data_IF_637200166653
#
_entry.id   IF_637200166653
#
_cell.length_a   1.000
_cell.length_b   1.000
_cell.length_c   1.000
_cell.angle_alpha   90.00
_cell.angle_beta   90.00
_cell.angle_gamma   90.00
#
_symmetry.space_group_name_H-M   'P 1'
#
loop_
_entity.id
_entity.type
_entity.pdbx_description
1 polymer ?
#
# COMPACT_ATOMS: atom_id res chain seq x y z
N UNK A 1 -6.64 -11.15 -41.22
CA UNK A 1 -5.68 -10.25 -40.49
C UNK A 1 -5.97 -9.96 -39.23
N UNK A 2 -7.27 -10.64 -38.77
CA UNK A 2 -7.64 -10.38 -37.07
C UNK A 2 -6.20 -11.52 -35.98
N UNK A 3 -5.81 -12.41 -36.61
CA UNK A 3 -4.78 -13.54 -35.98
C UNK A 3 -3.71 -13.05 -35.39
N UNK A 4 -3.09 -12.00 -35.57
CA UNK A 4 -1.83 -11.49 -35.59
C UNK A 4 -1.84 -10.39 -34.16
N UNK A 5 -3.24 -9.71 -34.22
CA UNK A 5 -3.61 -8.82 -33.25
C UNK A 5 -3.83 -9.63 -32.02
N UNK A 6 -4.47 -10.66 -31.69
CA UNK A 6 -4.57 -11.44 -30.06
C UNK A 6 -3.00 -11.87 -29.77
N UNK A 7 -2.11 -12.28 -30.51
CA UNK A 7 -0.59 -12.28 -30.59
C UNK A 7 0.09 -10.98 -29.67
N UNK A 8 -0.42 -9.95 -30.68
CA UNK A 8 0.18 -8.50 -29.52
C UNK A 8 -0.08 -8.17 -28.47
N UNK A 9 -1.93 -8.07 -28.55
CA UNK A 9 -2.58 -7.72 -26.96
C UNK A 9 -1.71 -8.78 -26.09
N UNK A 10 -2.07 -9.82 -25.87
CA UNK A 10 -1.20 -10.91 -25.21
C UNK A 10 -0.31 -10.96 -25.00
N UNK A 11 1.09 -10.48 -25.89
CA UNK A 11 2.42 -10.33 -25.38
C UNK A 11 2.38 -8.61 -25.16
N UNK A 12 1.53 -7.59 -25.34
CA UNK A 12 1.65 -6.38 -24.64
C UNK A 12 1.01 -6.88 -23.06
N UNK A 13 -0.04 -7.44 -23.00
CA UNK A 13 -0.34 -7.77 -21.10
C UNK A 13 0.68 -8.29 -20.60
N UNK A 14 1.60 -9.17 -21.25
CA UNK A 14 2.64 -10.02 -20.29
C UNK A 14 3.81 -9.24 -19.86
N UNK A 15 4.43 -8.28 -21.29
CA UNK A 15 5.10 -6.98 -20.70
C UNK A 15 4.58 -6.17 -19.69
N UNK A 16 3.27 -6.09 -19.90
CA UNK A 16 2.90 -5.03 -18.62
C UNK A 16 2.84 -5.90 -17.14
N UNK A 17 1.83 -7.12 -17.39
CA UNK A 17 2.82 -8.04 -15.78
C UNK A 17 3.90 -7.55 -15.51
N UNK A 18 4.69 -8.01 -15.90
CA UNK A 18 6.34 -8.18 -16.00
C UNK A 18 6.58 -6.88 -15.67
N UNK A 19 6.56 -5.77 -16.07
CA UNK A 19 6.69 -4.61 -16.02
C UNK A 19 6.24 -4.15 -14.29
N UNK A 20 4.86 -4.39 -13.83
CA UNK A 20 3.95 -4.17 -12.48
C UNK A 20 5.05 -4.93 -11.56
N UNK A 21 5.50 -6.25 -12.06
CA UNK A 21 6.01 -7.21 -10.83
C UNK A 21 7.73 -6.78 -10.65
N UNK A 22 8.04 -6.24 -12.04
CA UNK A 22 9.55 -5.23 -11.57
C UNK A 22 9.44 -3.73 -10.69
N UNK A 23 8.68 -3.38 -10.85
CA UNK A 23 8.32 -1.39 -10.03
C UNK A 23 7.44 -1.81 -8.68
N UNK A 24 7.55 -2.96 -8.35
CA UNK A 24 6.71 -3.50 -6.77
C UNK A 24 5.49 -2.85 -6.60
N UNK A 25 4.78 -3.28 -5.58
CA UNK A 25 3.33 -3.10 -5.22
C UNK A 25 3.03 -1.76 -5.60
N UNK A 26 1.86 -1.46 -6.58
CA UNK A 26 1.28 -0.50 -6.27
C UNK A 26 0.30 -0.13 -5.32
N UNK A 27 0.17 0.46 -4.37
CA UNK A 27 -0.38 1.01 -3.51
C UNK A 27 -1.45 1.89 -3.41
N UNK A 28 -2.97 1.87 -3.48
CA UNK A 28 -3.45 2.84 -3.87
C UNK A 28 -4.58 3.86 -2.83
N UNK A 29 -4.60 4.36 -2.44
CA UNK A 29 -6.03 5.11 -1.81
C UNK A 29 -6.28 5.49 -2.93
N UNK A 30 -8.11 5.04 -2.37
CA UNK A 30 -8.75 6.01 -3.46
C UNK A 30 -9.15 7.13 -4.03
N UNK A 31 -8.36 7.88 -2.94
CA UNK A 31 -8.24 9.24 -3.19
C UNK A 31 -6.80 9.56 -4.12
N UNK A 32 -5.79 8.64 -4.19
CA UNK A 32 -4.49 8.88 -5.26
C UNK A 32 -3.72 7.49 -4.96
N UNK A 33 -2.69 7.93 -6.04
CA UNK A 33 -1.64 6.91 -5.84
C UNK A 33 -0.88 7.27 -4.20
N UNK A 34 -0.85 6.22 -3.51
CA UNK A 34 0.06 6.11 -2.31
C UNK A 34 1.53 6.73 -2.67
N UNK A 35 1.85 7.07 -1.98
CA UNK A 35 3.29 7.63 -1.87
C UNK A 35 4.35 7.04 -2.82
N UNK A 36 5.28 7.14 -3.48
CA UNK A 36 6.16 5.62 -4.13
C UNK A 36 7.04 5.95 -3.13
N UNK A 37 7.21 6.36 -2.09
CA UNK A 37 8.69 6.34 -1.11
C UNK A 37 8.81 5.03 -1.30
N UNK A 38 8.91 3.67 -1.61
CA UNK A 38 9.48 2.66 -0.64
C UNK A 38 11.08 3.12 -0.19
N UNK A 39 11.20 2.77 0.95
CA UNK A 39 12.23 2.62 2.09
C UNK A 39 13.06 1.43 2.18
N UNK A 40 14.21 1.03 2.23
CA UNK A 40 14.62 -0.26 2.69
C UNK A 40 14.34 -0.14 4.29
N UNK A 41 14.13 0.59 5.21
CA UNK A 41 13.96 0.85 6.43
C UNK A 41 12.62 1.46 7.11
N UNK A 42 11.58 1.54 7.94
CA UNK A 42 10.95 2.10 8.53
C UNK A 42 11.09 3.48 8.59
N UNK A 43 12.41 3.45 9.30
CA UNK A 43 12.48 4.60 10.50
C UNK A 43 13.65 5.61 9.59
N UNK A 44 13.70 5.45 8.38
CA UNK A 44 14.46 6.17 7.30
C UNK A 44 13.16 6.73 6.91
N UNK A 45 12.12 5.82 6.60
CA UNK A 45 10.75 6.99 6.12
C UNK A 45 10.11 8.43 6.82
N UNK A 46 10.36 8.33 8.15
CA UNK A 46 10.04 9.65 8.95
C UNK A 46 10.91 10.30 8.69
N UNK A 47 12.29 10.12 8.39
CA UNK A 47 12.75 11.22 8.23
C UNK A 47 13.05 11.53 6.63
N UNK A 48 12.33 11.24 5.85
CA UNK A 48 11.84 11.84 4.31
C UNK A 48 10.94 12.54 4.45
N UNK A 49 10.51 13.15 5.13
CA UNK A 49 9.92 14.36 5.44
C UNK A 49 8.67 14.51 4.20
N UNK A 50 8.65 13.23 3.75
CA UNK A 50 7.60 13.19 2.71
C UNK A 50 6.40 12.20 2.27
N UNK A 51 6.14 11.49 3.39
CA UNK A 51 5.20 10.83 3.46
C UNK A 51 3.25 11.86 3.39
N UNK A 52 3.13 11.65 2.09
CA UNK A 52 1.66 12.35 1.96
C UNK A 52 0.94 12.08 2.75
N UNK A 53 0.16 13.10 3.52
CA UNK A 53 -0.89 12.47 3.94
C UNK A 53 -2.60 12.39 3.07
N UNK A 54 -2.99 11.59 3.48
CA UNK A 54 -4.16 11.62 2.91
C UNK A 54 -5.38 11.68 3.43
N UNK A 55 -6.44 12.67 2.83
CA UNK A 55 -7.88 13.04 3.49
C UNK A 55 -8.76 11.89 3.01
N UNK A 56 -9.49 12.01 4.95
CA UNK A 56 -10.44 10.66 4.93
C UNK A 56 -11.45 11.33 3.98
N UNK A 57 -11.89 11.96 3.30
CA UNK A 57 -13.16 13.03 2.87
C UNK A 57 -14.00 11.67 2.26
N UNK A 58 -13.35 10.40 1.23
CA UNK A 58 -14.05 9.52 0.35
C UNK A 58 -14.02 8.28 0.73
N UNK A 59 -13.41 7.73 1.94
CA UNK A 59 -13.79 6.09 2.10
C UNK A 59 -13.12 5.59 3.56
N UNK A 60 -13.39 4.80 4.02
CA UNK A 60 -12.39 3.87 4.92
C UNK A 60 -11.17 2.91 4.44
N UNK A 61 -11.14 2.97 3.18
CA UNK A 61 -10.14 1.97 2.46
C UNK A 61 -8.83 2.18 1.93
N UNK A 62 -8.04 1.32 2.22
CA UNK A 62 -6.59 1.34 1.22
C UNK A 62 -6.93 0.10 0.72
N UNK A 63 -6.56 0.27 -0.91
CA UNK A 63 -6.35 -0.54 -1.99
C UNK A 63 -5.17 -0.71 -2.09
N UNK A 64 -4.72 -1.90 -3.00
CA UNK A 64 -3.25 -2.24 -2.97
C UNK A 64 -2.92 -3.51 -4.17
N UNK A 65 -2.50 -2.73 -5.27
CA UNK A 65 -2.16 -3.88 -6.65
C UNK A 65 -1.06 -4.77 -5.92
N UNK A 66 -0.65 -6.03 -5.62
CA UNK A 66 0.12 -6.26 -5.32
C UNK A 66 0.36 -7.54 -6.08
N UNK A 67 1.40 -7.87 -6.79
CA UNK A 67 1.24 -9.51 -7.44
C UNK A 67 2.74 -10.22 -6.64
N UNK A 68 2.19 -10.97 -5.21
CA UNK A 68 2.81 -11.71 -4.69
C UNK A 68 2.86 -12.89 -4.38
N UNK A 69 3.92 -13.87 -4.40
CA UNK A 69 3.20 -15.35 -3.99
C UNK A 69 2.15 -15.24 -2.46
N UNK A 70 2.39 -14.42 -1.90
CA UNK A 70 1.62 -14.30 -0.59
C UNK A 70 0.42 -13.07 -0.55
N UNK A 71 -0.19 -12.74 0.50
CA UNK A 71 -0.98 -11.42 0.46
C UNK A 71 -0.07 -10.76 1.21
N UNK A 72 0.06 -9.30 0.92
CA UNK A 72 0.74 -7.99 1.73
C UNK A 72 0.49 -8.37 3.68
N UNK A 73 1.70 -8.43 3.69
CA UNK A 73 1.47 -7.97 5.51
C UNK A 73 1.33 -5.93 5.66
N UNK A 74 0.33 -6.08 6.38
CA UNK A 74 -0.39 -4.72 6.79
C UNK A 74 -0.69 -4.37 8.30
N UNK A 75 0.57 -3.60 9.10
CA UNK A 75 0.65 -3.35 10.13
C UNK A 75 -0.21 -1.81 10.12
N UNK A 76 -0.38 -1.75 11.45
CA UNK A 76 -0.80 -0.22 12.01
C UNK A 76 -0.48 0.01 13.09
N UNK A 77 0.28 0.77 13.04
CA UNK A 77 0.87 2.01 14.27
C UNK A 77 -0.39 2.36 14.92
N UNK A 78 -0.38 2.81 16.11
CA UNK A 78 -1.43 3.57 16.98
C UNK A 78 0.00 4.37 17.79
N UNK A 79 -0.16 5.63 17.42
CA UNK A 79 0.40 6.34 18.60
C UNK A 79 -0.47 7.19 19.63
N UNK A 80 -0.64 6.69 20.76
CA UNK A 80 -1.17 7.42 21.79
C UNK A 80 -0.65 8.07 22.83
N UNK A 81 -0.63 8.72 23.90
CA UNK A 81 -0.71 9.46 24.85
C UNK A 81 -1.04 9.03 26.21
N UNK A 82 -0.80 8.49 27.02
CA UNK A 82 -0.78 8.14 28.38
C UNK A 82 0.10 8.95 29.32
N UNK A 83 -0.57 9.72 30.33
CA UNK A 83 0.21 10.10 31.59
C UNK A 83 1.10 10.86 30.57
N UNK A 84 1.14 11.73 29.67
CA UNK A 84 2.21 12.83 29.02
C UNK A 84 3.40 11.82 28.06
N UNK A 85 3.10 11.03 28.61
CA UNK A 85 4.20 10.10 28.16
C UNK A 85 3.77 9.70 26.60
N UNK A 86 4.32 9.53 25.16
CA UNK A 86 3.97 9.21 23.60
C UNK A 86 4.50 7.49 24.04
N UNK A 87 3.27 6.40 23.51
CA UNK A 87 3.42 5.21 23.51
C UNK A 87 2.99 4.77 21.93
N UNK A 88 3.67 4.15 21.79
CA UNK A 88 3.81 3.08 19.95
C UNK A 88 3.38 2.21 20.38
N UNK A 89 2.00 1.47 19.77
CA UNK A 89 1.49 0.11 19.55
C UNK A 89 1.60 -0.22 18.27
N UNK A 90 2.41 -1.73 17.65
CA UNK A 90 2.05 -1.67 16.33
C UNK A 90 1.00 -3.25 16.18
N UNK A 91 -0.15 -3.07 15.64
CA UNK A 91 -1.03 -4.35 15.20
C UNK A 91 -0.92 -4.55 14.32
N UNK A 92 -1.37 -6.15 13.67
CA UNK A 92 -1.37 -6.39 12.74
C UNK A 92 -2.88 -5.96 11.58
N UNK A 93 -3.08 -5.68 10.55
CA UNK A 93 -4.34 -5.33 10.08
C UNK A 93 -4.52 -6.30 8.72
N UNK A 94 -5.74 -7.09 9.11
CA UNK A 94 -6.31 -8.45 8.27
C UNK A 94 -6.61 -7.73 6.67
N UNK A 95 -5.89 -8.09 5.79
CA UNK A 95 -5.94 -7.56 4.25
C UNK A 95 -7.11 -8.59 3.67
N UNK A 96 -7.82 -8.11 3.37
CA UNK A 96 -9.59 -8.71 1.93
C UNK A 96 -8.43 -8.96 0.52
N UNK A 97 -9.24 -10.12 0.24
CA UNK A 97 -8.26 -10.31 -1.51
C UNK A 97 -9.74 -10.18 -2.02
N UNK A 98 -9.43 -9.19 -2.92
CA UNK A 98 -10.90 -9.03 -3.91
C UNK A 98 -10.84 -10.20 -5.03
N UNK A 99 -8.90 -10.03 -6.12
CA UNK A 99 -8.88 -11.02 -7.07
C UNK A 99 -7.24 -11.08 -6.64
N UNK A 100 -6.63 -12.20 -7.41
CA UNK A 100 -5.35 -12.40 -7.98
C UNK A 100 -4.57 -11.05 -7.51
N UNK A 101 -3.98 -10.35 -6.99
CA UNK A 101 -3.02 -9.50 -7.40
C UNK A 101 -3.64 -8.17 -6.95
N UNK A 102 -4.77 -7.78 -6.51
CA UNK A 102 -5.58 -7.18 -5.87
C UNK A 102 -5.95 -7.01 -4.32
N UNK A 103 -5.71 -6.33 -3.80
CA UNK A 103 -6.46 -6.37 -2.16
C UNK A 103 -6.90 -5.34 -1.33
N UNK A 104 -7.17 -5.16 -0.15
CA UNK A 104 -7.70 -4.08 0.33
C UNK A 104 -8.02 -4.29 1.87
N UNK A 105 -7.61 -3.13 2.31
CA UNK A 105 -7.91 -3.15 3.74
C UNK A 105 -9.39 -1.60 4.85
N UNK A 106 -9.74 -1.86 5.49
CA UNK A 106 -10.35 -0.79 6.50
C UNK A 106 -9.52 -0.35 7.28
N UNK A 107 -9.24 1.43 7.16
CA UNK A 107 -8.57 1.46 7.58
C UNK A 107 -10.05 2.48 9.02
N UNK A 108 -9.40 2.84 9.99
CA UNK A 108 -9.75 3.79 11.23
C UNK A 108 -9.05 5.23 10.66
N UNK A 109 -10.05 6.39 11.65
CA UNK A 109 -9.54 7.62 10.89
C UNK A 109 -9.11 8.41 11.96
N UNK A 110 -8.60 7.43 13.33
CA UNK A 110 -7.83 7.70 14.45
C UNK A 110 -6.01 7.97 14.54
N UNK A 111 -5.83 8.96 14.02
CA UNK A 111 -4.36 8.99 13.91
C UNK A 111 -3.50 8.13 14.26
N UNK A 112 -3.61 7.20 13.00
CA UNK A 112 -2.81 5.55 12.92
C UNK A 112 -2.26 5.86 11.47
N UNK A 113 -1.01 4.99 11.54
CA UNK A 113 -0.48 4.86 10.76
C UNK A 113 -0.22 3.82 9.99
N UNK A 114 -0.77 3.58 8.62
CA UNK A 114 -0.49 2.16 8.11
C UNK A 114 0.85 2.03 7.47
N UNK A 115 1.69 0.86 7.95
CA UNK A 115 3.01 0.00 7.53
C UNK A 115 2.66 -1.07 6.70
N UNK A 116 2.59 -1.05 5.23
CA UNK A 116 2.55 -2.13 4.38
C UNK A 116 3.48 -2.99 3.91
N UNK A 117 3.71 -3.49 4.44
CA UNK A 117 5.43 -4.71 4.27
C UNK A 117 4.79 -5.86 3.21
N UNK A 118 5.64 -5.79 1.92
CA UNK A 118 6.03 -6.54 1.16
C UNK A 118 7.37 -6.77 0.85
N UNK A 119 7.23 -7.93 0.18
CA UNK A 119 8.59 -8.77 0.03
C UNK A 119 10.01 -8.18 -0.05
N UNK A 120 10.11 -6.71 -0.76
CA UNK A 120 10.99 -5.80 -1.13
C UNK A 120 11.18 -4.65 -0.61
N UNK A 121 9.73 -4.17 -0.15
CA UNK A 121 9.75 -2.68 0.03
C UNK A 121 8.74 -2.63 1.09
N UNK A 122 8.74 -1.46 1.69
CA UNK A 122 7.63 -0.98 3.35
C UNK A 122 7.12 0.43 2.46
N UNK A 123 6.43 0.52 2.60
CA UNK A 123 4.98 1.40 2.28
C UNK A 123 4.36 1.98 3.80
N UNK A 124 4.64 3.27 3.59
CA UNK A 124 3.70 4.55 4.65
C UNK A 124 2.65 4.61 4.26
N UNK A 125 1.12 4.63 4.62
CA UNK A 125 0.16 6.10 4.42
C UNK A 125 -0.34 6.59 6.12
N UNK A 126 -0.32 8.06 6.04
CA UNK A 126 -0.85 8.50 6.76
C UNK A 126 -2.23 9.20 6.28
N UNK A 127 -3.28 8.32 6.85
CA UNK A 127 -4.73 8.81 6.41
C UNK A 127 -4.72 10.56 7.87
N UNK A 128 -5.21 11.72 7.10
CA UNK A 128 -5.89 12.32 8.09
C UNK A 128 -7.38 12.58 8.02
N UNK A 129 -7.68 12.71 8.86
CA UNK A 129 -9.23 13.44 9.35
C UNK A 129 -8.72 14.44 10.63
#
# INVERSE_FOLDING_TARGET
>A
MLKNNKIKIVCLLIIGIVFLHMYGPIIFMKDGLVTRQSVNSFDELYSLGSARQHECANGAYIYMVYFGLAAPKVKKEIVYRKNEEIHKQVVAVDVKKIIPGFYYTSWDTKSSVYRIETRKKYYLVIPYC
#
